data_IF_883462538199
#
_entry.id   IF_883462538199
#
_cell.length_a   1.000
_cell.length_b   1.000
_cell.length_c   1.000
_cell.angle_alpha   90.00
_cell.angle_beta   90.00
_cell.angle_gamma   90.00
#
_symmetry.space_group_name_H-M   'P 1'
#
loop_
_entity.id
_entity.type
_entity.pdbx_description
1 polymer ?
#
# COMPACT_ATOMS: atom_id res chain seq x y z
N UNK A 1 -15.02 -12.75 -6.88
CA UNK A 1 -13.67 -12.78 -6.51
C UNK A 1 -13.53 -13.96 -6.65
N UNK A 2 -14.27 -14.89 -5.93
CA UNK A 2 -14.30 -16.30 -5.35
C UNK A 2 -13.11 -17.35 -6.15
N UNK A 3 -13.52 -17.51 -8.00
CA UNK A 3 -12.82 -17.94 -8.55
C UNK A 3 -11.07 -17.48 -8.34
N UNK A 4 -10.81 -16.23 -8.90
CA UNK A 4 -9.58 -15.85 -8.47
C UNK A 4 -9.01 -15.74 -7.26
N UNK A 5 -10.03 -15.23 -5.97
CA UNK A 5 -9.04 -15.70 -4.34
C UNK A 5 -9.03 -16.66 -3.91
N UNK A 6 -9.44 -18.04 -3.95
CA UNK A 6 -9.95 -19.41 -3.78
C UNK A 6 -9.69 -20.29 -4.40
N UNK A 7 -9.78 -20.14 -5.65
CA UNK A 7 -8.90 -21.14 -7.08
C UNK A 7 -7.57 -20.80 -7.39
N UNK A 8 -7.93 -19.85 -8.31
CA UNK A 8 -6.59 -19.28 -8.93
C UNK A 8 -5.06 -18.81 -8.49
N UNK A 9 -5.50 -18.24 -7.34
CA UNK A 9 -4.33 -17.25 -6.56
C UNK A 9 -3.82 -18.27 -5.56
N UNK A 10 -4.44 -19.49 -4.77
CA UNK A 10 -3.65 -20.32 -4.16
C UNK A 10 -3.02 -21.28 -4.86
N UNK A 11 -3.49 -21.79 -5.50
CA UNK A 11 -3.30 -23.05 -7.00
C UNK A 11 -1.81 -22.28 -7.07
N UNK A 12 -1.95 -21.27 -8.13
CA UNK A 12 -0.64 -20.39 -8.46
C UNK A 12 0.29 -20.12 -7.52
N UNK A 13 -0.53 -19.61 -6.19
CA UNK A 13 1.40 -19.43 -5.01
C UNK A 13 1.83 -21.01 -4.97
N UNK A 14 1.06 -21.82 -4.59
CA UNK A 14 1.50 -23.14 -4.47
C UNK A 14 2.47 -24.02 -5.09
N UNK A 15 2.09 -23.52 -6.64
CA UNK A 15 3.20 -23.97 -8.05
C UNK A 15 3.93 -23.10 -8.11
N UNK A 16 4.21 -21.75 -8.05
CA UNK A 16 5.36 -21.25 -8.02
C UNK A 16 6.38 -20.80 -6.77
N UNK A 17 5.38 -20.90 -5.57
CA UNK A 17 6.37 -20.68 -4.27
C UNK A 17 6.54 -22.06 -3.79
N UNK A 18 6.12 -22.83 -3.98
CA UNK A 18 5.77 -24.07 -3.00
C UNK A 18 5.07 -24.29 -1.73
N UNK A 19 4.47 -22.64 -1.83
CA UNK A 19 3.90 -22.73 -0.47
C UNK A 19 2.61 -22.02 -0.44
N UNK A 20 1.31 -21.89 0.65
CA UNK A 20 0.22 -21.60 0.12
C UNK A 20 -1.24 -22.11 0.63
N UNK A 21 -2.04 -21.44 0.88
CA UNK A 21 -3.27 -22.02 1.18
C UNK A 21 -3.85 -22.80 0.31
N UNK A 22 -4.57 -24.15 0.64
CA UNK A 22 -5.35 -25.00 -0.17
C UNK A 22 -6.29 -24.41 -1.37
N UNK A 23 -5.94 -24.68 -2.55
CA UNK A 23 -6.63 -24.03 -3.21
C UNK A 23 -8.36 -24.87 -3.57
N UNK A 24 -9.59 -24.17 -3.76
CA UNK A 24 -10.53 -24.79 -4.12
C UNK A 24 -10.52 -25.59 -4.97
N UNK A 25 -11.61 -26.73 -5.44
CA UNK A 25 -11.23 -27.87 -6.13
C UNK A 25 -11.35 -27.25 -7.51
N UNK A 26 -10.86 -27.82 -8.73
CA UNK A 26 -10.16 -27.41 -10.18
C UNK A 26 -9.95 -28.56 -10.77
N UNK A 27 -10.24 -28.85 -12.29
CA UNK A 27 -9.43 -30.05 -12.59
C UNK A 27 -8.15 -30.06 -12.62
N UNK A 28 -7.85 -28.95 -13.64
CA UNK A 28 -6.55 -28.55 -14.11
C UNK A 28 -6.51 -27.10 -14.33
N UNK A 29 -5.08 -26.90 -14.19
CA UNK A 29 -4.91 -25.06 -15.18
C UNK A 29 -3.87 -25.44 -15.92
N UNK A 30 -4.03 -25.07 -16.79
CA UNK A 30 -3.28 -25.03 -18.55
C UNK A 30 -2.99 -23.08 -18.64
N UNK A 31 -2.04 -22.95 -19.54
CA UNK A 31 -1.79 -21.87 -20.34
C UNK A 31 0.14 -21.38 -19.57
N UNK A 32 0.34 -20.23 -19.92
CA UNK A 32 1.54 -20.02 -19.52
C UNK A 32 2.09 -19.35 -18.56
N UNK A 33 1.76 -20.33 -17.79
CA UNK A 33 1.90 -19.57 -16.15
C UNK A 33 3.42 -19.91 -15.70
N UNK A 34 3.98 -20.66 -16.34
CA UNK A 34 5.70 -20.82 -16.07
C UNK A 34 6.51 -20.13 -17.07
N UNK A 35 5.83 -18.58 -16.96
CA UNK A 35 6.15 -17.42 -17.58
C UNK A 35 6.50 -16.66 -16.50
N UNK A 36 5.74 -16.98 -15.08
CA UNK A 36 5.60 -15.76 -14.43
C UNK A 36 5.88 -16.95 -13.01
N UNK A 37 7.04 -16.06 -12.42
CA UNK A 37 7.99 -16.46 -11.62
C UNK A 37 7.20 -16.04 -10.26
N UNK A 38 6.49 -15.32 -10.01
CA UNK A 38 5.70 -14.28 -8.61
C UNK A 38 4.47 -14.07 -8.89
N UNK A 39 2.97 -14.82 -7.88
CA UNK A 39 2.16 -13.85 -7.93
C UNK A 39 1.85 -13.05 -6.39
N UNK A 40 1.24 -12.01 -6.56
CA UNK A 40 1.08 -10.95 -5.76
C UNK A 40 -0.59 -10.52 -5.77
N UNK A 41 -1.00 -10.51 -4.37
CA UNK A 41 -2.70 -10.71 -4.36
C UNK A 41 -2.72 -9.50 -3.27
N UNK A 42 -3.18 -8.09 -4.30
CA UNK A 42 -3.18 -6.59 -3.60
C UNK A 42 -4.59 -6.55 -2.93
N UNK A 43 -4.83 -6.59 -1.97
CA UNK A 43 -6.04 -6.66 -1.32
C UNK A 43 -6.32 -5.32 -0.47
N UNK A 44 -7.23 -5.19 0.24
CA UNK A 44 -7.72 -3.91 0.80
C UNK A 44 -7.60 -4.23 2.53
N UNK A 45 -7.15 -5.47 3.01
CA UNK A 45 -6.38 -5.54 4.33
C UNK A 45 -5.44 -4.58 4.74
N UNK A 46 -5.34 -3.47 5.97
CA UNK A 46 -4.30 -3.36 6.19
C UNK A 46 -3.37 -3.52 5.94
N UNK A 47 -2.28 -2.50 5.90
CA UNK A 47 -0.93 -2.45 5.40
C UNK A 47 -0.12 -3.08 6.61
N UNK A 48 -0.20 -3.29 7.73
CA UNK A 48 0.01 -3.97 9.21
C UNK A 48 -1.11 -4.16 9.90
N UNK A 49 -0.54 -4.95 11.16
CA UNK A 49 -1.72 -5.31 12.45
C UNK A 49 -1.25 -4.08 13.26
N UNK A 50 0.13 -3.42 13.54
CA UNK A 50 -0.22 -2.65 14.40
C UNK A 50 -0.69 -0.92 14.16
N UNK A 51 -0.69 -0.46 14.94
CA UNK A 51 -1.01 1.27 15.06
C UNK A 51 -0.24 1.41 14.59
N UNK A 52 0.97 1.44 14.55
CA UNK A 52 2.48 1.61 14.35
C UNK A 52 2.90 1.49 12.72
N UNK A 53 2.25 0.90 11.95
CA UNK A 53 2.34 1.10 10.67
C UNK A 53 1.91 2.21 10.04
N UNK A 54 2.73 2.21 9.34
CA UNK A 54 1.89 3.69 8.50
C UNK A 54 2.67 3.80 6.71
N UNK A 55 2.39 4.67 5.90
CA UNK A 55 2.75 4.45 4.77
C UNK A 55 4.36 4.77 4.01
N UNK A 56 5.17 5.37 5.38
CA UNK A 56 6.48 6.12 5.17
C UNK A 56 7.38 5.02 5.47
N UNK A 57 6.54 3.93 6.14
CA UNK A 57 7.54 2.66 6.74
C UNK A 57 7.22 1.94 5.76
N UNK A 58 6.00 1.32 5.37
CA UNK A 58 5.96 0.44 4.48
C UNK A 58 6.31 0.50 3.02
N UNK A 59 6.45 1.68 2.82
CA UNK A 59 7.54 1.87 1.20
C UNK A 59 8.81 2.21 1.77
N UNK A 60 9.22 2.22 2.79
CA UNK A 60 11.03 2.12 3.35
C UNK A 60 11.51 3.64 2.90
N UNK A 61 11.04 4.12 3.06
CA UNK A 61 11.35 5.98 2.90
C UNK A 61 11.70 6.31 4.87
N UNK A 62 10.96 6.00 5.59
CA UNK A 62 11.47 6.35 6.91
C UNK A 62 13.13 6.07 7.57
N UNK A 63 13.81 4.96 7.00
CA UNK A 63 14.58 4.69 6.99
C UNK A 63 15.56 5.79 6.86
N UNK A 64 15.29 6.02 5.49
CA UNK A 64 16.32 7.38 5.23
C UNK A 64 16.16 8.89 5.61
N UNK A 65 14.89 9.30 6.45
CA UNK A 65 14.55 9.85 6.50
C UNK A 65 15.52 10.05 8.38
N UNK A 66 15.41 9.28 8.84
CA UNK A 66 15.75 8.84 9.98
C UNK A 66 17.44 8.93 9.74
N UNK A 67 18.16 8.39 9.09
CA UNK A 67 19.31 8.82 8.53
C UNK A 67 19.49 10.16 8.15
N UNK A 68 18.92 10.83 7.81
CA UNK A 68 19.05 12.14 7.71
C UNK A 68 19.15 13.00 9.07
N UNK A 69 18.47 12.48 10.01
CA UNK A 69 18.08 13.29 10.94
C UNK A 69 19.34 12.92 12.00
N UNK A 70 19.89 11.38 11.97
CA UNK A 70 21.24 11.05 12.98
C UNK A 70 22.39 11.84 11.96
N UNK A 71 22.53 12.69 11.15
CA UNK A 71 23.74 13.41 10.34
C UNK A 71 23.62 14.51 11.17
N UNK A 72 22.64 15.63 11.35
CA UNK A 72 22.33 16.69 12.43
C UNK A 72 23.60 16.83 12.93
N UNK A 73 23.62 18.52 12.98
CA UNK A 73 24.91 18.62 14.07
C UNK A 73 24.52 18.36 15.42
N UNK A 74 23.08 18.54 15.91
CA UNK A 74 22.63 18.53 17.25
C UNK A 74 22.51 16.72 17.49
N UNK A 75 22.41 16.09 16.79
CA UNK A 75 21.60 14.42 16.76
C UNK A 75 23.79 14.09 16.92
N UNK A 76 24.83 14.69 16.13
CA UNK A 76 26.05 14.32 16.46
C UNK A 76 26.53 14.65 17.92
N UNK A 77 26.66 15.81 18.06
CA UNK A 77 26.51 16.55 19.54
C UNK A 77 25.97 15.36 20.69
N UNK A 78 25.05 15.00 20.68
CA UNK A 78 24.17 13.82 22.08
C UNK A 78 24.10 12.76 21.85
N UNK A 79 25.06 12.17 20.94
CA UNK A 79 25.04 10.78 20.00
C UNK A 79 23.78 9.86 19.52
N UNK A 80 23.31 10.70 18.52
CA UNK A 80 22.12 10.19 18.44
C UNK A 80 22.13 9.33 17.37
N UNK A 81 22.03 8.34 16.68
CA UNK A 81 21.70 7.60 15.94
C UNK A 81 20.25 7.24 15.20
N UNK A 82 20.04 6.77 14.00
CA UNK A 82 18.91 6.51 13.53
C UNK A 82 18.25 5.81 14.54
N UNK A 83 18.31 5.10 15.06
CA UNK A 83 17.23 4.02 15.79
C UNK A 83 16.51 5.43 17.18
N UNK A 84 17.27 6.49 17.54
CA UNK A 84 16.43 7.31 18.38
C UNK A 84 15.39 7.89 17.93
N UNK A 85 15.27 8.03 16.29
CA UNK A 85 14.43 8.95 15.56
C UNK A 85 13.25 7.42 14.85
N UNK A 86 13.25 6.92 15.85
CA UNK A 86 12.02 5.61 15.70
C UNK A 86 11.11 5.41 16.83
N UNK A 87 9.84 5.74 16.27
CA UNK A 87 9.14 5.53 17.52
C UNK A 87 8.57 3.81 17.58
N UNK A 88 9.02 2.84 17.34
CA UNK A 88 9.22 1.50 16.94
C UNK A 88 9.84 0.75 17.88
N UNK A 89 11.08 1.84 18.61
CA UNK A 89 12.32 1.16 18.54
C UNK A 89 12.74 2.01 20.31
N UNK A 90 13.40 1.60 21.63
CA UNK A 90 13.53 2.17 22.42
C UNK A 90 15.19 3.00 22.27
N UNK A 91 14.69 4.05 22.99
CA UNK A 91 16.32 5.41 23.00
C UNK A 91 15.46 6.65 22.65
N UNK A 92 14.49 6.78 21.71
CA UNK A 92 13.90 8.17 21.06
C UNK A 92 12.48 8.42 21.23
N UNK A 93 11.92 7.29 21.22
CA UNK A 93 10.08 7.16 21.66
C UNK A 93 10.20 7.73 23.16
N UNK A 94 8.75 7.84 23.07
CA UNK A 94 7.99 8.52 24.30
C UNK A 94 7.83 6.69 25.08
N UNK A 95 7.86 7.08 26.18
CA UNK A 95 8.41 5.72 27.21
C UNK A 95 6.91 5.47 27.58
N UNK A 96 5.78 6.49 28.06
CA UNK A 96 4.75 6.66 28.61
C UNK A 96 3.80 5.24 27.04
N UNK A 97 3.41 6.24 25.75
CA UNK A 97 2.62 5.45 25.06
C UNK A 97 3.86 4.81 24.00
N UNK A 98 5.34 4.47 24.76
CA UNK A 98 5.59 3.33 23.63
C UNK A 98 6.09 3.94 22.05
N UNK A 99 5.55 5.13 21.77
CA UNK A 99 5.48 5.59 20.27
C UNK A 99 4.03 5.27 19.67
N UNK A 100 3.23 5.45 20.62
CA UNK A 100 2.13 5.40 19.59
C UNK A 100 1.39 6.68 19.46
N UNK A 101 1.79 7.82 20.48
CA UNK A 101 1.17 8.76 20.57
C UNK A 101 0.04 9.14 21.36
N UNK A 102 -0.73 7.65 21.21
CA UNK A 102 -2.17 7.61 22.21
C UNK A 102 -1.82 6.67 22.75
N UNK A 103 -3.08 6.60 23.83
CA UNK A 103 -3.15 5.15 25.01
C UNK A 103 -4.58 5.25 24.69
N UNK A 104 -4.16 3.46 24.88
CA UNK A 104 -5.84 2.77 24.95
C UNK A 104 -6.37 2.35 26.21
N UNK A 105 -7.68 3.14 26.42
CA UNK A 105 -8.20 3.04 27.77
C UNK A 105 -9.06 1.84 27.42
N UNK A 106 -8.91 0.46 27.94
CA UNK A 106 -10.12 -0.66 27.73
C UNK A 106 -11.55 -0.42 28.47
N UNK A 107 -12.74 -0.34 27.82
CA UNK A 107 -13.71 -0.04 28.64
C UNK A 107 -14.45 -1.74 28.84
N UNK A 108 -14.63 -1.99 30.18
CA UNK A 108 -15.38 -3.26 30.13
C UNK A 108 -16.82 -3.36 29.55
N UNK A 109 -17.53 -2.51 29.34
CA UNK A 109 -18.60 -2.26 29.17
C UNK A 109 -18.78 -1.42 27.77
N UNK A 110 -18.13 -0.57 26.65
CA UNK A 110 -18.06 0.30 25.84
C UNK A 110 -16.74 -0.45 24.35
N UNK A 111 -16.51 0.45 23.55
CA UNK A 111 -15.89 0.26 22.51
C UNK A 111 -14.26 1.23 23.61
N UNK A 112 -13.27 0.49 23.12
CA UNK A 112 -11.96 1.02 23.82
C UNK A 112 -12.30 2.36 23.34
N UNK A 113 -11.29 3.28 24.46
CA UNK A 113 -10.80 4.79 24.05
C UNK A 113 -9.47 4.97 23.58
N UNK A 114 -9.56 5.64 22.46
CA UNK A 114 -7.82 6.25 22.73
C UNK A 114 -7.90 7.78 22.76
N UNK A 115 -7.09 7.89 23.73
CA UNK A 115 -6.60 8.74 24.65
C UNK A 115 -5.30 9.74 24.03
N UNK A 116 -5.13 11.05 23.73
CA UNK A 116 -3.72 11.44 23.30
C UNK A 116 -2.82 11.38 23.89
N UNK A 117 -1.72 10.45 24.33
CA UNK A 117 -0.63 10.28 25.30
C UNK A 117 -0.03 11.91 25.40
N UNK A 118 -0.47 11.88 27.19
CA UNK A 118 -0.86 13.45 27.84
C UNK A 118 0.87 13.76 27.76
N UNK A 119 1.83 12.51 27.74
CA UNK A 119 3.44 12.88 28.23
C UNK A 119 4.10 13.44 26.85
N UNK A 120 3.81 13.11 25.93
CA UNK A 120 4.45 14.05 24.50
C UNK A 120 3.64 13.99 23.54
N UNK A 121 2.12 14.92 24.45
CA UNK A 121 1.12 15.42 23.36
C UNK A 121 0.92 15.00 21.98
N UNK A 122 0.86 13.55 22.10
CA UNK A 122 0.75 12.72 20.41
C UNK A 122 1.91 12.77 19.36
N UNK A 123 2.84 13.36 20.19
CA UNK A 123 3.95 13.59 18.89
C UNK A 123 4.69 12.35 18.90
N UNK A 124 4.54 11.46 19.57
CA UNK A 124 5.28 9.78 19.57
C UNK A 124 7.00 9.80 20.06
N UNK A 125 7.68 10.60 20.22
CA UNK A 125 9.12 11.13 20.38
C UNK A 125 9.33 11.70 22.12
N UNK A 126 10.57 11.60 22.59
CA UNK A 126 10.98 12.06 23.80
C UNK A 126 11.35 13.89 23.20
N UNK A 127 11.29 15.06 24.15
CA UNK A 127 10.89 16.15 23.90
C UNK A 127 12.48 16.63 23.47
N UNK A 128 13.13 16.05 24.19
CA UNK A 128 14.90 16.05 23.52
C UNK A 128 15.17 15.66 21.98
N UNK A 129 14.33 14.51 21.69
CA UNK A 129 14.78 14.34 20.28
C UNK A 129 13.92 15.13 19.23
N UNK A 130 12.74 16.04 19.79
CA UNK A 130 12.17 16.93 18.60
C UNK A 130 13.15 17.88 18.95
N UNK A 131 14.04 18.30 19.97
CA UNK A 131 15.22 19.50 19.22
C UNK A 131 15.88 19.55 18.50
N UNK A 132 15.92 18.70 17.77
CA UNK A 132 16.44 18.06 16.52
C UNK A 132 15.53 18.44 15.15
N UNK A 133 16.53 19.21 14.22
CA UNK A 133 15.41 19.75 13.75
C UNK A 133 16.33 19.61 11.90
N UNK A 134 15.63 19.25 10.92
CA UNK A 134 16.23 19.48 9.44
C UNK A 134 15.42 20.74 8.55
N UNK A 135 16.07 21.47 8.53
CA UNK A 135 15.55 22.81 7.66
C UNK A 135 14.88 23.44 8.44
N UNK A 136 14.84 23.82 9.97
CA UNK A 136 13.74 23.76 11.02
C UNK A 136 12.22 22.96 11.07
N UNK A 137 12.38 21.64 10.86
CA UNK A 137 11.40 21.00 11.09
C UNK A 137 11.95 19.39 11.92
N UNK A 138 11.01 18.95 12.74
CA UNK A 138 11.48 18.01 13.54
C UNK A 138 11.08 16.55 12.76
N UNK A 139 11.41 15.62 13.21
CA UNK A 139 10.55 14.31 13.06
C UNK A 139 9.36 14.18 13.14
N UNK A 140 8.64 14.67 14.05
CA UNK A 140 7.06 14.40 13.95
C UNK A 140 6.80 15.40 13.28
N UNK A 141 6.93 16.81 12.74
CA UNK A 141 6.59 17.49 11.56
C UNK A 141 6.81 17.08 10.31
N UNK A 142 7.63 16.44 10.44
CA UNK A 142 8.10 15.13 8.64
C UNK A 142 6.72 14.36 8.88
N UNK A 143 6.45 13.60 9.75
CA UNK A 143 5.38 12.87 10.12
C UNK A 143 4.13 13.03 9.80
N UNK A 144 3.63 14.45 9.90
CA UNK A 144 2.53 15.07 10.18
C UNK A 144 2.29 15.79 8.52
N UNK A 145 3.26 15.64 7.84
CA UNK A 145 3.58 16.15 6.53
C UNK A 145 2.60 15.28 6.16
N UNK A 146 1.04 15.85 4.70
CA UNK A 146 1.25 14.99 3.61
C UNK A 146 2.57 14.18 2.54
N UNK A 147 2.24 13.01 1.84
CA UNK A 147 2.67 13.19 0.99
C UNK A 147 3.28 13.80 0.11
N UNK A 148 2.43 15.09 -0.13
CA UNK A 148 2.47 16.14 -1.31
C UNK A 148 3.67 17.19 -1.02
N UNK A 149 3.82 18.01 0.50
CA UNK A 149 3.85 18.57 1.28
C UNK A 149 5.56 17.53 1.13
N UNK A 150 5.87 16.65 1.49
CA UNK A 150 6.88 15.77 1.73
C UNK A 150 7.84 16.06 0.72
N UNK A 151 7.42 15.71 -0.98
CA UNK A 151 7.85 15.90 -1.97
C UNK A 151 8.72 16.98 -2.07
N UNK A 152 7.52 18.48 -2.02
CA UNK A 152 8.35 19.65 -2.06
C UNK A 152 9.23 20.31 -0.79
N UNK A 153 8.71 19.61 0.26
CA UNK A 153 10.21 19.85 1.24
C UNK A 153 11.17 19.30 0.76
N UNK A 154 11.40 18.04 0.43
CA UNK A 154 11.97 17.10 0.24
C UNK A 154 13.00 17.60 -0.91
N UNK A 155 12.04 18.07 -1.73
CA UNK A 155 12.99 18.62 -3.20
C UNK A 155 13.56 19.50 -3.16
N UNK A 156 13.30 20.61 -2.15
CA UNK A 156 13.72 22.45 -1.50
C UNK A 156 15.13 21.59 -1.02
N UNK A 157 15.51 20.64 -0.29
CA UNK A 157 16.41 20.28 0.24
C UNK A 157 17.78 19.20 -0.74
N UNK A 158 16.91 18.97 -1.81
CA UNK A 158 17.75 18.06 -2.56
C UNK A 158 18.08 16.62 -2.13
N UNK A 159 16.90 15.90 -1.04
CA UNK A 159 16.41 15.09 -0.68
C UNK A 159 16.29 13.42 -1.63
N UNK A 160 16.98 13.65 -2.69
CA UNK A 160 16.26 12.94 -3.93
C UNK A 160 16.19 10.66 -3.61
N UNK A 161 16.66 10.20 -2.75
CA UNK A 161 16.60 9.00 -2.12
C UNK A 161 15.30 9.07 -1.68
N UNK A 162 14.90 10.14 -1.12
CA UNK A 162 13.34 9.74 -0.10
C UNK A 162 12.47 10.49 -1.45
N UNK A 163 12.77 11.75 -1.95
CA UNK A 163 11.46 11.48 -2.65
C UNK A 163 11.35 10.79 -3.86
N UNK A 164 12.50 9.55 -4.44
CA UNK A 164 11.72 8.62 -5.52
C UNK A 164 11.42 7.22 -4.84
N UNK A 165 11.29 7.38 -2.66
CA UNK A 165 10.61 6.43 -2.34
C UNK A 165 8.95 6.91 -2.53
N UNK A 166 9.10 8.35 -1.98
CA UNK A 166 7.70 8.80 -1.69
C UNK A 166 6.78 9.00 -2.73
N UNK A 167 7.40 9.44 -4.05
CA UNK A 167 6.80 9.48 -5.27
C UNK A 167 5.77 8.61 -5.77
N UNK A 168 6.17 7.20 -5.95
CA UNK A 168 5.15 6.23 -5.86
C UNK A 168 4.01 6.34 -5.43
N UNK A 169 3.78 7.00 -3.68
CA UNK A 169 2.62 7.22 -3.25
C UNK A 169 1.80 8.52 -3.87
N UNK A 170 2.10 9.55 -4.12
CA UNK A 170 1.92 10.23 -4.69
C UNK A 170 0.98 9.98 -6.50
N UNK A 171 1.80 9.29 -7.22
CA UNK A 171 1.74 8.57 -8.35
C UNK A 171 0.28 7.89 -8.34
N UNK A 172 -0.05 7.37 -7.12
CA UNK A 172 -1.15 6.15 -7.06
C UNK A 172 -2.76 7.29 -6.59
N UNK A 173 -2.34 8.41 -6.58
CA UNK A 173 -3.03 9.35 -5.99
C UNK A 173 -3.30 9.23 -4.29
N UNK A 174 -2.28 9.29 -3.44
CA UNK A 174 -2.14 9.50 -2.08
C UNK A 174 -1.70 10.18 -1.52
N UNK A 175 -1.54 11.89 -2.41
CA UNK A 175 -0.81 12.82 -2.49
C UNK A 175 -1.41 13.45 -0.89
N UNK A 176 -2.16 13.56 -0.32
CA UNK A 176 -3.20 14.15 0.82
C UNK A 176 -2.86 13.12 1.88
N UNK A 177 -2.49 11.83 1.94
CA UNK A 177 -2.15 11.05 2.81
C UNK A 177 -0.70 11.74 3.75
N UNK A 178 -1.16 11.48 5.29
CA UNK A 178 0.03 12.29 5.75
C UNK A 178 1.16 10.75 5.92
N UNK A 179 2.83 11.54 6.18
CA UNK A 179 3.73 9.65 6.02
C UNK A 179 3.40 9.55 7.04
N UNK A 180 2.96 10.01 8.45
CA UNK A 180 2.83 8.60 9.49
C UNK A 180 1.69 8.42 10.23
N UNK A 181 0.48 8.47 9.01
CA UNK A 181 -0.55 8.20 9.46
C UNK A 181 -1.17 6.63 9.86
N UNK A 182 -1.35 6.31 10.49
CA UNK A 182 -1.85 4.73 11.31
C UNK A 182 -2.68 4.02 10.03
N UNK A 183 -2.01 2.90 10.10
CA UNK A 183 -2.82 2.06 9.16
C UNK A 183 -4.12 1.90 9.51
N UNK A 184 -4.62 1.74 10.59
CA UNK A 184 -5.83 1.74 11.26
C UNK A 184 -6.56 2.81 11.05
N UNK A 185 -6.41 3.96 10.31
CA UNK A 185 -7.03 5.08 10.16
C UNK A 185 -7.19 5.08 8.50
N UNK A 186 -6.59 4.33 7.64
CA UNK A 186 -6.89 4.22 6.45
C UNK A 186 -7.97 3.45 5.78
N UNK A 187 -8.71 4.12 4.83
CA UNK A 187 -9.50 2.72 4.41
C UNK A 187 -8.58 2.05 3.38
N UNK A 188 -9.67 1.07 3.18
CA UNK A 188 -9.58 0.09 2.42
C UNK A 188 -8.79 0.05 1.05
N UNK A 189 -9.17 0.79 0.49
CA UNK A 189 -8.88 1.53 -0.96
C UNK A 189 -7.30 2.22 -0.80
N UNK A 190 -7.53 2.93 0.08
CA UNK A 190 -5.60 3.60 0.53
C UNK A 190 -4.91 2.65 1.05
N UNK A 191 -4.74 1.82 1.58
CA UNK A 191 -4.13 0.54 1.91
C UNK A 191 -3.69 -0.06 0.97
N UNK A 192 -4.42 -0.59 -0.13
CA UNK A 192 -4.33 -1.16 -1.41
C UNK A 192 -3.41 -0.47 -2.49
N UNK A 193 -3.48 0.94 -2.44
CA UNK A 193 -2.60 1.32 -3.29
C UNK A 193 -0.91 2.20 -2.51
N UNK A 194 -1.14 1.82 -1.24
CA UNK A 194 0.47 2.12 -0.31
C UNK A 194 0.50 0.73 -0.71
N UNK A 195 -0.22 -0.56 -0.66
CA UNK A 195 0.65 -1.55 -1.08
C UNK A 195 1.20 -1.45 -2.51
N UNK A 196 0.43 -0.90 -3.92
CA UNK A 196 0.81 -0.79 -5.39
C UNK A 196 1.89 0.32 -5.10
N UNK A 197 1.90 1.41 -4.55
CA UNK A 197 2.96 2.05 -4.39
C UNK A 197 4.55 1.28 -4.16
N UNK A 198 4.23 0.31 -3.07
CA UNK A 198 5.73 -0.29 -2.67
C UNK A 198 6.09 -0.81 -3.64
N UNK A 199 5.33 -1.87 -4.60
CA UNK A 199 6.20 -2.43 -5.64
C UNK A 199 6.68 -1.71 -6.60
N UNK A 200 6.16 -0.06 -6.91
CA UNK A 200 6.32 0.85 -8.10
C UNK A 200 8.05 1.01 -7.34
N UNK A 201 8.01 1.25 -5.87
CA UNK A 201 9.54 1.53 -5.19
C UNK A 201 10.66 0.22 -5.72
N UNK A 202 10.34 -0.92 -5.72
CA UNK A 202 11.38 -1.99 -5.35
C UNK A 202 11.83 -2.52 -6.89
N UNK A 203 11.65 -1.34 -7.86
CA UNK A 203 12.44 -1.31 -9.05
C UNK A 203 11.92 -2.32 -10.10
N UNK A 204 12.48 -2.58 -11.08
CA UNK A 204 12.41 -3.21 -12.19
C UNK A 204 13.23 -4.94 -11.59
N UNK A 205 12.52 -5.38 -11.30
CA UNK A 205 12.67 -6.94 -10.39
C UNK A 205 12.98 -7.61 -11.94
N UNK A 206 14.25 -8.47 -12.25
CA UNK A 206 14.05 -9.10 -13.45
C UNK A 206 13.03 -10.42 -13.54
N UNK A 207 12.23 -10.90 -12.38
CA UNK A 207 11.15 -11.57 -12.22
C UNK A 207 9.95 -10.96 -12.93
N UNK A 208 8.99 -11.67 -14.01
CA UNK A 208 7.84 -11.63 -13.66
C UNK A 208 6.94 -11.81 -12.95
N UNK A 209 6.38 -10.49 -12.40
CA UNK A 209 5.22 -11.09 -11.60
C UNK A 209 3.51 -10.95 -12.19
N UNK A 210 2.34 -11.99 -11.52
CA UNK A 210 1.53 -12.15 -11.94
C UNK A 210 0.60 -10.78 -10.41
N UNK A 211 0.26 -9.55 -10.51
CA UNK A 211 -0.68 -9.13 -9.99
C UNK A 211 -2.20 -9.05 -9.66
N UNK A 212 -2.68 -9.56 -8.98
CA UNK A 212 -4.24 -9.53 -8.63
C UNK A 212 -4.67 -8.47 -7.75
N UNK A 213 -5.57 -7.55 -8.27
CA UNK A 213 -6.23 -6.12 -7.69
C UNK A 213 -7.93 -6.91 -7.30
N UNK A 214 -8.32 -6.44 -6.47
CA UNK A 214 -9.74 -6.99 -5.81
C UNK A 214 -10.44 -5.40 -5.62
N UNK A 215 -11.51 -5.13 -6.36
CA UNK A 215 -12.07 -4.00 -6.70
C UNK A 215 -11.06 -2.44 -6.42
N UNK A 216 -9.88 -2.55 -6.89
CA UNK A 216 -8.95 -1.45 -6.72
C UNK A 216 -9.29 0.35 -7.21
N UNK A 217 -10.80 0.12 -7.73
CA UNK A 217 -11.51 1.40 -7.94
C UNK A 217 -12.46 2.35 -6.35
N UNK A 218 -12.62 0.84 -5.32
CA UNK A 218 -13.40 0.87 -4.33
C UNK A 218 -13.44 2.72 -3.95
N UNK A 219 -14.24 3.49 -3.50
CA UNK A 219 -14.27 4.94 -3.37
C UNK A 219 -12.94 5.75 -3.79
N UNK A 220 -12.59 5.60 -5.17
CA UNK A 220 -11.64 6.55 -5.99
C UNK A 220 -12.97 7.07 -6.80
N UNK A 221 -12.30 8.86 -7.21
CA UNK A 221 -12.93 9.43 -7.87
C UNK A 221 -12.58 9.19 -8.82
N UNK A 222 -13.54 9.58 -10.05
CA UNK A 222 -12.47 9.87 -11.60
C UNK A 222 -11.25 9.83 -12.16
N UNK A 223 -11.18 11.77 -11.46
CA UNK A 223 -9.68 11.47 -12.04
C UNK A 223 -8.17 10.56 -10.88
N UNK A 224 -9.23 10.01 -10.09
CA UNK A 224 -7.74 9.07 -9.60
C UNK A 224 -7.99 7.64 -10.10
N UNK A 225 -8.77 7.19 -10.48
CA UNK A 225 -8.88 5.98 -11.53
C UNK A 225 -8.05 6.57 -12.58
N UNK A 226 -7.59 7.77 -13.39
CA UNK A 226 -6.66 7.65 -14.12
C UNK A 226 -4.94 7.31 -13.61
N UNK A 227 -4.89 8.20 -12.20
CA UNK A 227 -3.72 8.05 -11.52
C UNK A 227 -3.60 6.28 -11.22
N UNK A 228 -4.67 5.64 -10.88
CA UNK A 228 -4.61 4.04 -11.06
C UNK A 228 -3.77 3.24 -12.04
N UNK A 229 -4.63 3.47 -13.54
CA UNK A 229 -4.29 3.06 -14.98
C UNK A 229 -3.35 3.50 -15.15
N UNK A 230 -2.35 4.94 -15.05
CA UNK A 230 -1.06 5.10 -15.01
C UNK A 230 -0.26 4.35 -14.28
N UNK A 231 -0.65 3.48 -13.37
CA UNK A 231 0.37 2.89 -12.09
C UNK A 231 0.54 1.32 -12.98
N UNK A 232 -0.99 0.94 -13.17
CA UNK A 232 -0.89 -0.60 -14.13
C UNK A 232 -0.55 -0.42 -15.42
N UNK A 233 0.18 0.79 -15.88
CA UNK A 233 0.67 0.48 -16.94
C UNK A 233 2.28 0.89 -16.74
N UNK A 234 2.72 1.30 -15.46
CA UNK A 234 4.13 1.42 -15.45
C UNK A 234 5.04 -0.22 -14.93
N UNK A 235 3.59 -1.00 -13.94
CA UNK A 235 4.27 -2.74 -14.21
C UNK A 235 4.32 -3.05 -15.14
N UNK A 236 3.28 -2.96 -16.08
CA UNK A 236 3.35 -3.55 -17.37
C UNK A 236 4.28 -3.44 -18.47
N UNK A 237 4.67 -1.95 -18.17
CA UNK A 237 5.86 -1.26 -19.38
C UNK A 237 7.22 -1.97 -18.33
N UNK A 238 7.35 -2.59 -16.99
CA UNK A 238 8.33 -3.39 -16.22
C UNK A 238 8.20 -4.94 -16.69
N UNK A 239 7.46 -5.24 -17.58
CA UNK A 239 6.99 -7.18 -18.11
C UNK A 239 6.40 -7.78 -17.15
N UNK A 240 5.64 -7.07 -16.46
CA UNK A 240 4.78 -7.62 -15.35
C UNK A 240 3.14 -7.90 -16.07
N UNK A 241 2.65 -9.01 -15.29
CA UNK A 241 1.01 -9.10 -15.72
C UNK A 241 0.33 -8.77 -14.72
N UNK A 242 -1.15 -8.17 -14.89
CA UNK A 242 -1.99 -7.40 -14.08
C UNK A 242 -3.53 -8.57 -14.66
N UNK A 243 -4.39 -8.65 -13.48
CA UNK A 243 -5.29 -9.21 -13.35
C UNK A 243 -6.32 -8.44 -12.68
N UNK A 244 -7.25 -7.87 -12.89
CA UNK A 244 -8.55 -6.80 -11.82
C UNK A 244 -9.49 -7.78 -11.93
N UNK A 245 -10.00 -7.74 -10.56
CA UNK A 245 -11.31 -8.17 -10.13
C UNK A 245 -12.40 -6.28 -10.24
N UNK A 246 -13.24 -6.29 -11.03
CA UNK A 246 -14.06 -5.05 -11.34
C UNK A 246 -15.25 -5.07 -11.72
N UNK A 247 -15.83 -3.95 -11.57
CA UNK A 247 -17.64 -3.83 -12.01
C UNK A 247 -17.29 -2.32 -12.81
N UNK A 248 -16.71 -1.27 -11.97
CA UNK A 248 -16.22 -0.02 -12.56
C UNK A 248 -15.92 0.22 -14.44
N UNK A 249 -17.18 0.26 -15.07
CA UNK A 249 -16.95 0.37 -16.55
C UNK A 249 -15.82 1.33 -17.10
N UNK A 250 -15.07 2.18 -16.64
CA UNK A 250 -13.99 2.69 -17.13
C UNK A 250 -12.56 2.20 -16.66
N UNK A 251 -12.88 1.24 -15.94
CA UNK A 251 -11.45 0.67 -15.93
C UNK A 251 -11.39 -0.69 -16.58
N UNK A 252 -12.71 -1.25 -16.82
CA UNK A 252 -12.82 -2.62 -17.67
C UNK A 252 -12.60 -2.05 -18.87
N UNK A 253 -12.88 -0.78 -19.85
CA UNK A 253 -12.72 -0.31 -20.93
C UNK A 253 -11.46 -0.04 -21.26
N UNK A 254 -10.59 -0.30 -20.08
CA UNK A 254 -8.80 -0.02 -20.67
C UNK A 254 -8.30 -1.39 -20.45
N UNK A 255 -8.96 -2.63 -20.21
CA UNK A 255 -8.48 -3.82 -20.50
C UNK A 255 -8.26 -4.37 -21.72
N UNK A 256 -6.75 -5.00 -21.67
CA UNK A 256 -6.49 -6.03 -23.15
C UNK A 256 -7.33 -6.86 -23.43
N UNK A 257 -7.91 -7.92 -22.17
CA UNK A 257 -8.63 -8.52 -22.35
C UNK A 257 -9.77 -8.60 -21.02
N UNK A 258 -10.96 -9.09 -21.54
CA UNK A 258 -12.13 -9.10 -20.60
C UNK A 258 -13.02 -10.68 -20.03
N UNK A 259 -12.81 -11.15 -19.46
CA UNK A 259 -13.35 -12.25 -18.69
C UNK A 259 -14.81 -12.11 -18.05
N UNK A 260 -15.75 -12.73 -18.61
CA UNK A 260 -17.59 -11.66 -17.90
C UNK A 260 -18.11 -13.13 -17.43
N UNK A 261 -18.38 -13.14 -15.86
CA UNK A 261 -18.52 -14.18 -15.26
C UNK A 261 -20.11 -13.61 -14.73
N UNK A 262 -20.69 -14.88 -14.69
CA UNK A 262 -22.36 -14.57 -14.23
C UNK A 262 -23.58 -15.68 -15.05
N UNK A 263 -24.91 -15.41 -14.92
CA UNK A 263 -25.45 -14.31 -15.15
C UNK A 263 -25.20 -13.70 -13.49
N UNK A 264 -25.52 -14.57 -12.64
CA UNK A 264 -25.75 -14.22 -10.70
C UNK A 264 -24.24 -14.26 -9.97
N UNK A 265 -24.55 -14.29 -8.73
CA UNK A 265 -23.75 -14.62 -7.58
C UNK A 265 -24.28 -16.10 -7.31
N UNK A 266 -23.15 -16.83 -6.23
CA UNK A 266 -23.49 -17.82 -5.15
C UNK A 266 -23.91 -18.93 -6.29
N UNK A 267 -24.83 -19.95 -5.94
CA UNK A 267 -24.96 -21.45 -6.68
C UNK A 267 -25.30 -21.28 -8.16
N UNK A 268 -25.67 -20.36 -8.49
CA UNK A 268 -26.40 -19.75 -9.75
C UNK A 268 -25.37 -18.86 -11.02
N UNK A 269 -24.19 -18.65 -10.64
CA UNK A 269 -23.41 -17.56 -10.81
C UNK A 269 -22.00 -18.35 -11.18
N UNK A 270 -20.84 -17.88 -11.71
CA UNK A 270 -19.79 -18.25 -12.35
C UNK A 270 -19.63 -18.96 -13.63
N UNK A 271 -20.70 -18.89 -14.04
CA UNK A 271 -20.75 -19.19 -15.79
C UNK A 271 -20.10 -18.22 -16.33
N UNK A 272 -18.70 -18.85 -17.16
CA UNK A 272 -18.51 -17.58 -18.49
C UNK A 272 -19.58 -17.40 -19.36
N UNK A 273 -19.77 -16.04 -19.15
CA UNK A 273 -20.56 -15.60 -20.26
C UNK A 273 -20.21 -14.81 -21.51
N UNK A 274 -18.51 -13.93 -21.42
CA UNK A 274 -18.04 -13.52 -22.29
C UNK A 274 -16.78 -13.46 -22.67
N UNK A 275 -15.95 -13.67 -23.37
CA UNK A 275 -14.38 -13.19 -23.12
C UNK A 275 -14.29 -12.87 -24.11
N UNK A 276 -12.97 -11.83 -24.18
CA UNK A 276 -12.48 -11.04 -25.39
C UNK A 276 -12.01 -9.78 -25.27
N UNK A 277 -11.59 -9.41 -26.19
CA UNK A 277 -11.29 -7.34 -25.90
C UNK A 277 -12.52 -6.96 -25.81
N UNK A 278 -12.27 -5.03 -25.12
CA UNK A 278 -13.64 -4.57 -24.83
C UNK A 278 -14.49 -4.39 -26.21
N UNK A 279 -13.90 -4.34 -27.04
CA UNK A 279 -14.65 -3.98 -28.62
C UNK A 279 -15.34 -5.43 -28.77
N UNK A 280 -14.71 -6.66 -28.65
CA UNK A 280 -15.68 -7.67 -28.98
C UNK A 280 -16.93 -7.71 -27.61
N UNK A 281 -16.32 -7.97 -26.43
CA UNK A 281 -17.68 -7.83 -25.54
C UNK A 281 -18.66 -6.79 -25.88
N UNK A 282 -18.20 -5.40 -26.14
CA UNK A 282 -19.78 -4.64 -26.37
C UNK A 282 -20.52 -5.56 -27.29
N UNK A 283 -20.14 -6.11 -28.40
CA UNK A 283 -21.05 -6.87 -29.41
C UNK A 283 -21.79 -8.10 -29.35
N UNK A 284 -21.42 -8.65 -27.75
CA UNK A 284 -21.96 -9.79 -26.96
C UNK A 284 -23.32 -9.70 -26.35
N UNK A 285 -24.47 -10.04 -26.79
CA UNK A 285 -25.80 -9.87 -26.16
C UNK A 285 -25.77 -10.15 -24.92
N UNK A 286 -24.80 -11.20 -24.21
CA UNK A 286 -25.02 -11.64 -22.90
C UNK A 286 -24.29 -11.29 -22.04
N UNK A 287 -23.24 -10.34 -22.36
CA UNK A 287 -22.73 -9.27 -21.30
C UNK A 287 -23.38 -8.27 -21.18
N UNK A 288 -23.24 -7.54 -19.75
CA UNK A 288 -24.38 -6.56 -19.09
C UNK A 288 -23.58 -5.24 -19.46
#
# INVERSE_FOLDING_TARGET
STLVKKILFPAMQKKLDGVGDKAGQFSEMRGYYHKIQHIEYVDQNPIGRSSRSNPVTYIKAYDDIRELFAKEKLSKIRGYQAKHFSFNVDGGRCETCKGEGTINVEMVFMADVQLHCETCNGKRFKKEVLEVTFDGKNIHDILTMTVDDSIAFFTANKQTKIIQKLQPLQDVGLGYVQLGQSSSTLSGGEAQRIKLASFLVKGATKEKALFVFDEPTTGLHFHDIKKLLASFEALIDKGHSILVIEHNLDLIKCADWIIDLGPEGGENGGQLLAEGTPEEIKKKKKSV
#
